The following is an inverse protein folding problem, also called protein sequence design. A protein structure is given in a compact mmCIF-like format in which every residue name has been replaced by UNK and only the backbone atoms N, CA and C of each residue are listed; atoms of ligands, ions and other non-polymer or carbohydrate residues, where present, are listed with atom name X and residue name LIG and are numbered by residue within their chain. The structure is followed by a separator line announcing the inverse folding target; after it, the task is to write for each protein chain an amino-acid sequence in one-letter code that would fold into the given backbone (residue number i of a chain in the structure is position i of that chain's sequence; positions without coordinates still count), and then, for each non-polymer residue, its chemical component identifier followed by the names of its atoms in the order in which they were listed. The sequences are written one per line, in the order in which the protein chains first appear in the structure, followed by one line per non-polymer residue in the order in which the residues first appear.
data_IF_231004737492
#
_entry.id   IF_231004737492
#
_cell.length_a   1.000
_cell.length_b   1.000
_cell.length_c   1.000
_cell.angle_alpha   90.00
_cell.angle_beta   90.00
_cell.angle_gamma   90.00
#
_symmetry.space_group_name_H-M   'P 1'
#
loop_
_entity.id
_entity.type
_entity.pdbx_description
1 polymer ?
#
# COMPACT_ATOMS: atom_id res chain seq x y z
N UNK A 1 -81.42 7.42 -12.16
CA UNK A 1 -80.23 6.62 -12.39
C UNK A 1 -78.83 7.02 -12.18
N UNK A 2 -78.00 6.94 -11.33
CA UNK A 2 -76.61 7.54 -11.19
C UNK A 2 -75.62 6.10 -11.47
N UNK A 3 -74.24 6.99 -12.47
CA UNK A 3 -73.41 5.73 -13.10
C UNK A 3 -72.60 6.42 -12.00
N UNK A 4 -72.32 5.88 -11.48
CA UNK A 4 -70.81 6.11 -10.29
C UNK A 4 -70.00 5.47 -11.06
N UNK A 5 -68.79 6.43 -11.91
CA UNK A 5 -67.83 5.83 -13.06
C UNK A 5 -66.24 5.65 -11.71
N UNK A 6 -66.51 4.52 -10.94
CA UNK A 6 -64.63 4.26 -10.13
C UNK A 6 -63.57 4.37 -11.07
N UNK A 7 -63.29 5.42 -10.76
CA UNK A 7 -61.68 5.80 -11.49
C UNK A 7 -60.90 4.59 -10.43
N UNK A 8 -60.01 3.72 -11.06
CA UNK A 8 -59.15 2.84 -10.33
C UNK A 8 -57.71 3.79 -10.88
N UNK A 9 -56.68 4.90 -9.86
CA UNK A 9 -55.78 5.19 -10.28
C UNK A 9 -55.18 4.29 -9.82
N UNK A 10 -54.08 4.09 -11.49
CA UNK A 10 -53.15 3.05 -11.16
C UNK A 10 -52.05 4.14 -10.61
N UNK A 11 -51.35 4.30 -9.23
CA UNK A 11 -49.86 4.64 -8.85
C UNK A 11 -49.39 3.82 -9.43
N UNK A 12 -48.49 4.08 -10.35
CA UNK A 12 -47.00 3.89 -10.86
C UNK A 12 -46.36 4.30 -9.58
N UNK A 13 -45.38 2.72 -9.39
CA UNK A 13 -44.52 2.79 -8.24
C UNK A 13 -43.28 3.01 -9.84
N UNK A 14 -42.63 4.47 -9.74
CA UNK A 14 -41.50 4.67 -9.97
C UNK A 14 -40.34 3.81 -9.38
N UNK A 15 -39.36 2.65 -10.00
CA UNK A 15 -38.76 2.46 -9.67
C UNK A 15 -37.68 2.85 -8.89
N UNK A 16 -37.44 3.08 -7.43
CA UNK A 16 -36.11 3.57 -7.24
C UNK A 16 -34.90 3.41 -7.97
N UNK A 17 -34.28 4.37 -8.55
CA UNK A 17 -32.86 3.93 -9.06
C UNK A 17 -32.05 3.98 -7.55
N UNK A 18 -31.38 2.61 -7.56
CA UNK A 18 -30.10 3.28 -6.79
C UNK A 18 -29.22 3.92 -7.05
N UNK A 19 -28.70 4.44 -6.50
CA UNK A 19 -27.08 5.47 -6.34
C UNK A 19 -26.43 4.41 -7.23
N UNK A 20 -25.73 4.45 -7.94
CA UNK A 20 -24.09 4.09 -8.33
C UNK A 20 -23.27 3.94 -7.55
N UNK A 21 -22.36 2.68 -7.04
CA UNK A 21 -21.68 3.17 -5.90
C UNK A 21 -20.39 3.93 -6.39
N UNK A 22 -19.81 4.30 -5.50
CA UNK A 22 -18.29 5.34 -5.95
C UNK A 22 -17.25 4.58 -6.17
N UNK A 23 -16.27 4.33 -6.32
CA UNK A 23 -15.08 3.90 -6.33
C UNK A 23 -14.06 4.47 -6.59
N UNK A 24 -13.18 4.82 -5.28
CA UNK A 24 -12.31 5.87 -5.49
C UNK A 24 -10.97 4.76 -6.00
N UNK A 25 -9.86 4.93 -6.88
CA UNK A 25 -8.95 4.22 -7.73
C UNK A 25 -7.26 5.26 -7.43
N UNK A 26 -6.69 4.30 -6.91
CA UNK A 26 -5.26 5.12 -6.97
C UNK A 26 -4.52 5.73 -8.41
N UNK A 27 -3.99 4.64 -8.82
CA UNK A 27 -3.51 4.81 -10.40
C UNK A 27 -4.19 4.90 -11.45
N UNK A 28 -3.51 4.54 -12.51
CA UNK A 28 -4.46 4.28 -14.03
C UNK A 28 -4.45 2.38 -14.07
N UNK A 29 -3.36 1.57 -13.86
CA UNK A 29 -3.69 0.57 -14.28
C UNK A 29 -4.41 -0.15 -12.97
N UNK A 30 -4.63 0.16 -11.71
CA UNK A 30 -5.84 -0.25 -10.95
C UNK A 30 -7.27 0.32 -10.95
N UNK A 31 -7.50 1.80 -11.95
CA UNK A 31 -8.57 1.88 -12.65
C UNK A 31 -9.32 1.63 -13.88
N UNK A 32 -8.12 0.91 -14.38
CA UNK A 32 -8.69 0.07 -16.16
C UNK A 32 -8.73 -1.01 -15.51
N UNK A 33 -8.50 -1.57 -14.17
CA UNK A 33 -9.27 -2.70 -13.97
C UNK A 33 -10.78 -2.70 -13.59
N UNK A 34 -10.57 -1.68 -12.42
CA UNK A 34 -11.75 -1.53 -11.91
C UNK A 34 -13.26 -1.13 -12.85
N UNK A 35 -12.50 -0.72 -13.91
CA UNK A 35 -13.45 0.41 -15.10
C UNK A 35 -14.02 -1.32 -16.26
N UNK A 36 -13.25 -1.77 -15.90
CA UNK A 36 -13.25 -4.05 -16.93
C UNK A 36 -14.46 -4.08 -16.39
N UNK A 37 -14.57 -4.29 -14.74
CA UNK A 37 -15.35 -5.56 -14.02
C UNK A 37 -16.31 -4.07 -14.10
N UNK A 38 -16.71 -2.83 -13.70
CA UNK A 38 -17.43 -2.26 -13.17
C UNK A 38 -18.31 -1.37 -14.49
N UNK A 39 -17.91 -0.89 -15.42
CA UNK A 39 -18.38 -0.83 -16.54
C UNK A 39 -19.24 0.49 -16.46
N UNK A 40 -20.63 0.87 -16.62
CA UNK A 40 -21.39 2.12 -16.16
C UNK A 40 -22.31 1.88 -14.95
N UNK A 41 -21.64 0.98 -14.32
CA UNK A 41 -22.91 0.54 -13.13
C UNK A 41 -22.10 1.28 -11.65
N UNK A 42 -20.42 1.74 -11.71
CA UNK A 42 -20.10 2.60 -11.13
C UNK A 42 -19.61 3.91 -11.42
N UNK A 43 -18.94 4.54 -10.56
CA UNK A 43 -18.38 6.31 -10.65
C UNK A 43 -17.57 5.84 -10.22
N UNK A 44 -16.51 5.69 -10.97
CA UNK A 44 -14.63 5.62 -10.71
C UNK A 44 -14.22 7.15 -10.66
N UNK A 45 -13.35 7.43 -9.67
CA UNK A 45 -12.55 8.99 -9.64
C UNK A 45 -11.43 8.23 -8.73
N UNK A 46 -10.48 8.20 -9.84
CA UNK A 46 -9.20 8.19 -9.60
C UNK A 46 -8.09 9.34 -9.00
N UNK A 47 -7.22 9.02 -8.09
CA UNK A 47 -6.30 10.19 -7.42
C UNK A 47 -5.45 10.61 -7.96
N UNK A 48 -4.33 9.71 -8.69
CA UNK A 48 -3.02 10.28 -9.06
C UNK A 48 -3.28 9.85 -10.72
N UNK A 49 -3.33 11.38 -11.29
CA UNK A 49 -3.60 11.83 -12.63
C UNK A 49 -2.87 11.09 -13.82
N UNK A 50 -2.88 10.34 -14.94
CA UNK A 50 -1.56 9.72 -15.86
C UNK A 50 -0.11 10.73 -15.79
N UNK A 51 -0.27 11.67 -15.21
CA UNK A 51 1.02 12.76 -15.66
C UNK A 51 1.70 12.92 -14.53
N UNK A 52 1.34 12.32 -13.05
CA UNK A 52 2.24 12.78 -11.43
C UNK A 52 2.61 11.17 -11.60
N UNK A 53 3.70 10.89 -10.95
CA UNK A 53 4.16 10.12 -10.10
C UNK A 53 3.49 9.35 -8.87
N UNK A 54 3.13 8.23 -8.79
CA UNK A 54 2.54 8.04 -7.39
C UNK A 54 3.71 7.69 -6.33
N UNK A 55 4.61 7.62 -6.58
CA UNK A 55 5.88 7.65 -5.72
C UNK A 55 6.18 8.64 -5.09
N UNK A 56 5.43 10.08 -5.40
CA UNK A 56 5.94 11.25 -5.17
C UNK A 56 4.59 12.38 -4.87
N UNK A 57 3.95 11.02 -4.92
CA UNK A 57 2.34 11.87 -5.09
C UNK A 57 1.57 12.84 -3.68
N UNK A 58 1.57 14.46 -3.92
CA UNK A 58 1.07 14.80 -2.57
C UNK A 58 -0.29 14.92 -2.84
N UNK A 59 -1.18 14.80 -1.91
CA UNK A 59 -2.91 14.49 -1.46
C UNK A 59 -3.43 16.25 -1.82
N UNK A 60 -4.56 16.47 -2.30
CA UNK A 60 -4.90 17.39 -2.19
C UNK A 60 -6.08 17.08 -1.33
N UNK A 61 -6.60 18.73 -0.84
CA UNK A 61 -7.96 18.56 0.21
C UNK A 61 -9.41 17.66 -1.09
N UNK A 62 -8.93 18.35 -2.36
CA UNK A 62 -10.55 17.18 -2.98
C UNK A 62 -10.12 15.79 -3.21
N UNK A 63 -9.23 15.07 -2.95
CA UNK A 63 -8.61 13.62 -2.92
C UNK A 63 -8.86 13.42 -1.51
N UNK A 64 -8.81 13.60 -0.92
CA UNK A 64 -9.16 13.64 0.83
C UNK A 64 -10.76 13.43 0.82
N UNK A 65 -11.62 14.66 0.02
CA UNK A 65 -12.93 14.17 -0.08
C UNK A 65 -13.00 13.07 -1.02
N UNK A 66 -12.65 12.90 -1.89
CA UNK A 66 -13.29 11.95 -2.57
C UNK A 66 -12.92 10.12 -1.49
N UNK A 67 -11.99 10.15 -1.08
CA UNK A 67 -11.66 8.75 -0.02
C UNK A 67 -12.83 9.02 0.95
N UNK A 68 -12.89 9.95 1.59
CA UNK A 68 -13.89 9.87 2.59
C UNK A 68 -15.70 9.65 1.91
N UNK A 69 -15.51 10.07 0.99
CA UNK A 69 -17.11 9.92 0.22
C UNK A 69 -17.44 8.28 -0.52
N UNK A 70 -16.08 7.76 -0.77
CA UNK A 70 -16.06 6.57 -1.33
C UNK A 70 -16.78 5.20 -0.84
N UNK A 71 -17.41 4.59 -1.78
CA UNK A 71 -18.11 3.26 -1.19
C UNK A 71 -16.98 2.37 -1.29
N UNK A 72 -15.92 2.38 -1.55
CA UNK A 72 -14.82 1.33 -1.90
C UNK A 72 -13.46 2.54 -1.90
N UNK A 73 -12.24 2.25 -1.66
CA UNK A 73 -10.93 2.49 -2.39
C UNK A 73 -10.26 1.19 -3.09
N UNK A 74 -9.51 1.68 -3.87
CA UNK A 74 -8.92 0.14 -4.39
C UNK A 74 -7.12 1.41 -4.80
N UNK A 75 -6.35 0.25 -4.02
CA UNK A 75 -5.27 0.90 -4.47
C UNK A 75 -4.18 -0.36 -3.93
N UNK A 76 -2.89 -0.23 -4.88
CA UNK A 76 -1.87 -0.92 -4.85
C UNK A 76 -1.17 -1.71 -3.55
N UNK A 77 -0.79 -0.16 -2.82
CA UNK A 77 -0.78 -0.81 -1.20
C UNK A 77 0.35 0.38 -0.92
N UNK A 78 1.22 -0.47 0.58
CA UNK A 78 1.74 0.82 0.82
C UNK A 78 3.18 1.15 0.33
N UNK A 79 4.03 0.24 -0.29
CA UNK A 79 5.23 0.06 -0.74
C UNK A 79 5.35 0.93 -2.32
N UNK A 80 4.07 1.36 -2.63
CA UNK A 80 3.86 2.60 -3.60
C UNK A 80 3.10 3.72 -3.41
N UNK A 81 2.18 4.01 -2.52
CA UNK A 81 1.16 4.74 -2.27
C UNK A 81 0.91 4.92 -0.81
N UNK A 82 1.92 5.06 0.14
CA UNK A 82 2.23 5.12 1.85
C UNK A 82 1.60 6.62 1.76
N UNK A 83 1.10 7.74 0.83
CA UNK A 83 0.33 8.85 1.19
C UNK A 83 -1.45 8.36 1.75
N UNK A 84 -1.08 7.35 1.05
CA UNK A 84 -2.89 6.91 1.22
C UNK A 84 -3.17 6.77 2.45
N UNK A 85 -2.37 5.59 3.62
CA UNK A 85 -2.76 4.70 4.51
C UNK A 85 -3.47 5.67 5.80
N UNK A 86 -2.43 6.78 6.31
CA UNK A 86 -3.53 7.73 6.82
C UNK A 86 -4.97 8.16 6.44
N UNK A 87 -4.64 8.92 5.15
CA UNK A 87 -6.08 9.15 5.20
C UNK A 87 -7.36 8.45 4.38
N UNK A 88 -6.92 6.75 4.88
CA UNK A 88 -7.99 5.69 4.65
C UNK A 88 -8.10 5.45 5.93
N UNK A 89 -7.29 5.31 7.20
CA UNK A 89 -7.88 4.64 8.47
C UNK A 89 -8.36 6.08 9.36
N UNK A 90 -8.27 6.90 8.59
CA UNK A 90 -8.50 8.42 9.45
C UNK A 90 -10.33 8.63 8.59
N UNK A 91 -10.34 8.38 7.10
CA UNK A 91 -11.68 8.17 6.71
C UNK A 91 -12.58 6.93 7.30
N UNK A 92 -11.65 5.82 8.11
CA UNK A 92 -13.04 4.46 8.48
C UNK A 92 -12.70 3.90 6.77
N UNK A 93 -11.84 3.59 6.29
CA UNK A 93 -12.43 3.24 4.71
C UNK A 93 -11.23 1.79 4.57
N UNK A 94 -10.39 1.25 5.80
CA UNK A 94 -10.32 0.42 5.85
C UNK A 94 -10.91 -0.81 5.77
N UNK A 95 -11.88 -1.19 6.15
CA UNK A 95 -12.39 -2.71 5.72
C UNK A 95 -12.92 -2.23 4.15
N UNK A 96 -13.44 -1.13 4.09
CA UNK A 96 -14.28 -0.66 2.42
C UNK A 96 -12.53 -0.50 1.58
N UNK A 97 -11.87 -0.80 1.64
CA UNK A 97 -10.50 -0.62 0.91
C UNK A 97 -10.24 -2.10 0.20
N UNK A 98 -9.70 -2.09 -0.66
CA UNK A 98 -8.80 -3.37 -1.69
C UNK A 98 -7.40 -2.82 -2.04
N UNK A 99 -6.84 -3.27 -1.14
CA UNK A 99 -5.18 -3.17 -1.01
C UNK A 99 -4.72 -4.85 -2.18
N UNK A 100 -4.45 -4.35 -3.15
CA UNK A 100 -3.70 -4.89 -4.11
C UNK A 100 -2.50 -6.19 -3.46
N UNK A 101 -1.58 -5.27 -2.90
CA UNK A 101 -0.57 -6.62 -2.24
C UNK A 101 -0.54 -7.12 -1.53
N UNK A 102 -2.08 -7.21 -0.35
CA UNK A 102 -2.56 -7.80 0.64
C UNK A 102 -3.44 -8.49 0.35
N UNK A 103 -3.48 -8.75 -1.50
CA UNK A 103 -4.81 -9.62 -1.52
C UNK A 103 -4.16 -10.83 -1.63
N UNK A 104 -4.56 -12.04 -0.89
CA UNK A 104 -4.07 -13.29 -1.08
C UNK A 104 -4.46 -13.96 -2.38
N UNK A 105 -3.23 -14.74 -3.08
CA UNK A 105 -2.66 -15.38 -4.33
C UNK A 105 -2.25 -14.24 -5.33
N UNK A 106 -1.82 -13.18 -4.85
CA UNK A 106 -0.80 -12.30 -5.75
C UNK A 106 0.64 -12.28 -4.92
N UNK A 107 0.98 -13.04 -6.38
CA UNK A 107 2.80 -13.16 -6.51
C UNK A 107 3.37 -11.79 -6.10
N UNK A 108 4.35 -12.37 -5.44
CA UNK A 108 4.81 -10.64 -5.03
C UNK A 108 6.90 -10.90 -5.00
N UNK A 109 7.50 -9.99 -5.44
CA UNK A 109 8.56 -9.84 -5.53
C UNK A 109 9.49 -8.92 -4.40
N UNK A 110 10.10 -9.18 -3.98
CA UNK A 110 11.39 -8.32 -3.57
C UNK A 110 12.26 -7.91 -4.20
N UNK A 111 12.65 -6.41 -4.09
CA UNK A 111 13.92 -5.85 -4.89
C UNK A 111 15.07 -6.48 -4.25
N UNK A 112 16.05 -6.49 -5.11
CA UNK A 112 17.14 -7.02 -4.95
C UNK A 112 17.23 -8.72 -4.73
N UNK A 113 16.63 -9.52 -4.90
CA UNK A 113 16.54 -10.81 -5.06
C UNK A 113 17.23 -11.14 -5.88
N UNK A 114 17.13 -10.83 -7.05
CA UNK A 114 17.75 -11.49 -8.24
C UNK A 114 19.34 -10.72 -8.53
N UNK A 115 20.14 -11.57 -8.26
CA UNK A 115 21.22 -10.53 -8.25
C UNK A 115 22.88 -11.30 -7.49
N UNK A 116 22.47 -12.59 -6.56
CA UNK A 116 23.86 -13.64 -6.03
C UNK A 116 23.85 -14.64 -6.71
N UNK A 117 24.50 -14.20 -8.27
CA UNK A 117 25.30 -15.44 -8.52
C UNK A 117 26.50 -15.71 -6.90
N UNK A 118 26.69 -16.78 -6.73
CA UNK A 118 27.26 -17.31 -5.38
C UNK A 118 28.60 -17.26 -5.64
N UNK A 119 29.08 -16.58 -4.75
CA UNK A 119 30.73 -15.82 -5.23
C UNK A 119 30.81 -16.63 -3.72
N UNK A 120 31.31 -17.75 -3.82
CA UNK A 120 32.24 -18.32 -2.70
C UNK A 120 32.48 -17.73 -1.71
N UNK A 121 32.32 -17.56 -0.38
CA UNK A 121 33.28 -17.09 0.50
C UNK A 121 34.81 -18.48 0.83
N UNK A 122 35.54 -18.11 0.44
CA UNK A 122 36.64 -18.57 0.68
C UNK A 122 36.53 -18.61 2.51
N UNK A 123 36.94 -20.29 2.40
CA UNK A 123 36.57 -20.22 4.35
C UNK A 123 37.82 -19.47 4.59
N UNK A 124 38.36 -18.22 5.06
CA UNK A 124 39.21 -17.98 6.02
C UNK A 124 39.24 -18.74 7.43
N UNK A 125 40.02 -20.02 7.70
CA UNK A 125 40.44 -20.59 8.54
C UNK A 125 41.40 -19.30 9.44
N UNK A 126 40.75 -19.35 10.72
CA UNK A 126 41.39 -18.69 11.68
C UNK A 126 41.36 -19.83 12.74
N UNK A 127 42.90 -20.63 12.46
CA UNK A 127 43.66 -21.84 13.30
C UNK A 127 43.86 -20.56 14.90
N UNK A 128 43.36 -21.43 16.33
CA UNK A 128 43.89 -21.06 17.42
C UNK A 128 45.47 -20.64 17.32
N UNK A 129 45.56 -19.82 18.18
CA UNK A 129 47.13 -20.06 19.29
C UNK A 129 46.62 -19.32 20.79
N UNK A 130 46.56 -20.06 21.44
CA UNK A 130 46.72 -19.98 22.91
C UNK A 130 47.08 -18.97 23.70
N UNK A 131 46.33 -19.09 25.21
CA UNK A 131 47.34 -18.77 26.45
C UNK A 131 47.35 -17.19 27.04
N UNK A 132 47.28 -17.45 28.34
CA UNK A 132 47.28 -16.56 30.03
C UNK A 132 46.26 -16.04 30.27
N UNK A 133 45.49 -16.17 31.49
CA UNK A 133 46.16 -16.97 32.85
C UNK A 133 45.36 -16.44 33.98
N UNK A 134 45.63 -17.80 34.97
CA UNK A 134 44.33 -17.70 35.99
C UNK A 134 44.90 -17.10 37.43
N UNK A 135 43.95 -16.29 38.07
CA UNK A 135 43.96 -16.23 39.52
C UNK A 135 43.08 -15.10 40.25
N UNK A 136 41.92 -16.04 40.47
CA UNK A 136 41.62 -16.52 42.21
C UNK A 136 41.51 -15.03 42.75
N UNK A 137 40.47 -14.78 44.05
CA UNK A 137 39.22 -16.08 44.70
C UNK A 137 38.65 -15.48 45.35
N UNK A 138 37.44 -15.64 46.19
CA UNK A 138 36.78 -15.80 47.16
C UNK A 138 35.37 -14.50 46.92
N UNK A 139 34.11 -14.40 47.61
CA UNK A 139 33.53 -15.58 47.91
C UNK A 139 31.82 -14.93 48.59
N UNK A 140 30.95 -15.27 48.99
CA UNK A 140 30.17 -15.97 50.27
C UNK A 140 28.31 -15.10 49.48
N UNK A 141 27.53 -16.12 49.27
CA UNK A 141 26.34 -16.39 49.67
C UNK A 141 25.26 -15.02 50.43
N UNK A 142 24.25 -15.59 50.30
CA UNK A 142 22.60 -15.36 50.83
C UNK A 142 22.33 -14.48 52.01
N UNK A 143 21.50 -14.10 52.01
CA UNK A 143 20.59 -14.50 52.93
C UNK A 143 18.90 -13.34 52.67
N UNK A 144 17.35 -13.56 52.60
CA UNK A 144 16.29 -13.42 52.72
C UNK A 144 15.90 -13.21 53.98
N UNK A 145 15.08 -11.90 54.08
CA UNK A 145 14.08 -11.44 55.05
C UNK A 145 13.51 -10.12 55.32
N UNK A 146 12.51 -9.77 54.79
CA UNK A 146 11.36 -9.78 54.94
C UNK A 146 10.36 -8.68 56.08
N UNK A 147 9.21 -8.28 55.76
CA UNK A 147 8.28 -7.51 56.78
C UNK A 147 8.62 -6.05 56.77
N UNK A 148 7.84 -4.96 56.68
CA UNK A 148 6.53 -4.17 57.02
C UNK A 148 6.01 -3.70 56.45
N UNK A 149 4.78 -3.65 56.47
CA UNK A 149 3.91 -2.45 56.50
C UNK A 149 3.82 -1.12 57.18
N UNK A 150 3.54 0.13 56.69
CA UNK A 150 2.17 1.03 57.02
C UNK A 150 1.75 2.08 56.28
N UNK A 151 0.30 2.25 56.47
CA UNK A 151 -0.43 2.94 55.48
C UNK A 151 -0.08 4.25 56.01
N UNK A 152 -1.30 5.34 54.92
CA UNK A 152 -2.26 6.63 54.91
C UNK A 152 -1.72 7.94 55.79
N UNK A 153 -1.20 8.39 55.09
CA UNK A 153 -1.99 10.35 55.66
C UNK A 153 -2.02 10.95 54.78
N UNK A 154 -3.62 11.70 54.56
CA UNK A 154 -4.17 12.82 54.28
C UNK A 154 -3.82 13.73 54.95
N UNK A 155 -3.79 14.93 54.06
CA UNK A 155 -4.61 16.31 54.70
C UNK A 155 -4.47 17.76 53.83
N UNK A 156 -5.80 18.20 53.36
CA UNK A 156 -6.10 19.01 52.46
C UNK A 156 -5.11 20.18 53.28
N UNK A 157 -4.72 21.74 52.60
CA UNK A 157 -6.27 23.06 52.56
C UNK A 157 -5.21 23.99 52.10
N UNK A 158 -5.78 25.12 51.50
CA UNK A 158 -5.48 26.50 51.11
C UNK A 158 -4.45 26.99 50.99
N UNK A 159 -4.69 28.01 49.97
CA UNK A 159 -4.76 28.73 49.47
C UNK A 159 -3.59 30.18 50.42
N UNK A 160 -2.19 31.07 49.40
CA UNK A 160 -2.68 31.95 49.29
C UNK A 160 -1.41 32.87 48.29
N UNK A 161 -2.23 33.57 47.50
CA UNK A 161 -1.37 35.04 46.79
C UNK A 161 0.24 35.08 46.80
N UNK A 162 0.19 36.06 45.47
CA UNK A 162 1.48 36.79 45.45
C UNK A 162 2.92 36.99 45.45
N UNK A 163 3.79 36.73 44.25
CA UNK A 163 4.78 37.62 44.22
C UNK A 163 5.39 38.03 42.88
N UNK A 164 5.07 38.84 42.65
CA UNK A 164 5.73 39.71 41.20
C UNK A 164 7.43 39.77 41.34
N UNK A 165 7.98 39.46 40.37
CA UNK A 165 9.26 39.83 39.81
C UNK A 165 9.59 39.06 38.77
N UNK A 166 9.95 40.62 37.51
CA UNK A 166 10.60 40.19 36.43
C UNK A 166 11.94 40.70 36.06
N UNK A 167 12.37 40.59 34.43
CA UNK A 167 13.63 40.54 34.44
C UNK A 167 14.92 39.29 34.41
N UNK A 168 15.14 38.25 33.64
CA UNK A 168 16.38 38.32 33.17
C UNK A 168 17.63 38.06 33.09
N UNK A 169 18.21 36.64 33.03
CA UNK A 169 19.34 36.23 32.01
C UNK A 169 19.60 34.80 31.69
N UNK A 170 19.79 34.65 30.34
CA UNK A 170 20.67 33.68 29.83
C UNK A 170 21.18 32.37 30.11
N UNK A 171 20.54 31.71 29.07
CA UNK A 171 21.48 30.55 29.06
C UNK A 171 20.74 29.89 27.28
N UNK A 172 21.64 31.00 26.70
CA UNK A 172 21.35 30.19 25.19
C UNK A 172 21.91 28.45 25.04
N UNK A 173 20.74 27.74 25.07
CA UNK A 173 21.34 26.81 24.31
C UNK A 173 20.55 26.48 23.07
N UNK A 174 20.64 26.93 21.88
CA UNK A 174 21.01 26.43 20.31
C UNK A 174 20.88 25.30 20.09
N UNK A 175 20.38 24.14 20.48
CA UNK A 175 20.36 22.56 19.92
C UNK A 175 20.01 23.26 18.29
N UNK A 176 21.57 23.20 17.69
CA UNK A 176 20.92 23.52 16.26
C UNK A 176 21.22 21.87 16.17
N UNK A 177 19.99 21.04 15.92
CA UNK A 177 20.20 19.70 15.36
C UNK A 177 20.11 20.46 13.70
N UNK A 178 21.46 20.04 13.58
CA UNK A 178 21.82 20.00 12.12
C UNK A 178 21.77 18.78 11.65
N UNK A 179 20.17 18.56 11.20
CA UNK A 179 20.16 16.96 10.00
C UNK A 179 20.91 17.56 8.65
N UNK A 180 22.22 17.37 9.00
CA UNK A 180 22.93 16.93 7.32
C UNK A 180 22.14 15.69 6.86
N UNK A 181 20.89 15.72 5.99
CA UNK A 181 20.59 15.09 4.90
C UNK A 181 21.73 15.11 4.04
N UNK A 182 23.00 14.07 3.88
CA UNK A 182 23.71 13.87 3.04
C UNK A 182 21.92 13.01 2.07
N UNK A 183 22.34 14.05 0.64
CA UNK A 183 22.01 13.36 -0.33
C UNK A 183 21.76 11.64 -0.47
N UNK A 184 21.50 11.17 -0.15
CA UNK A 184 21.22 9.68 -0.29
C UNK A 184 20.65 9.57 -2.15
N UNK A 185 21.79 9.77 -3.15
CA UNK A 185 21.18 9.61 -4.39
C UNK A 185 21.34 8.32 -4.67
N UNK A 186 20.63 7.46 -4.64
CA UNK A 186 20.79 6.01 -4.63
C UNK A 186 19.02 5.53 -4.45
N UNK A 187 18.32 5.16 -4.85
CA UNK A 187 17.01 5.11 -4.47
C UNK A 187 17.41 3.29 -4.99
N UNK A 188 18.02 2.13 -4.46
CA UNK A 188 17.93 1.19 -3.71
C UNK A 188 16.79 1.29 -3.05
N UNK A 189 15.52 0.40 -4.09
CA UNK A 189 14.19 0.41 -3.45
C UNK A 189 14.39 -0.75 -2.64
N UNK A 190 13.79 -1.07 -1.55
CA UNK A 190 14.54 -2.27 -0.53
C UNK A 190 12.51 -2.46 -0.28
N UNK A 191 12.48 -3.47 -0.23
CA UNK A 191 11.09 -4.38 0.32
C UNK A 191 10.18 -4.78 -1.12
N UNK A 192 8.71 -4.81 -1.13
CA UNK A 192 8.20 -5.28 -1.77
C UNK A 192 7.78 -4.61 -3.22
N UNK A 193 8.32 -5.11 -4.40
CA UNK A 193 8.09 -4.92 -5.43
C UNK A 193 6.52 -4.50 -5.96
N UNK A 194 6.09 -3.28 -5.95
CA UNK A 194 4.72 -2.61 -6.35
C UNK A 194 4.41 -2.74 -7.63
N UNK A 195 4.79 -3.18 -8.82
CA UNK A 195 4.64 -3.17 -9.92
C UNK A 195 3.83 -4.22 -10.15
N UNK A 196 3.07 -4.89 -9.26
CA UNK A 196 2.15 -5.85 -9.56
C UNK A 196 1.60 -6.22 -11.01
N UNK A 197 0.81 -4.88 -11.39
CA UNK A 197 -0.63 -4.97 -12.43
C UNK A 197 0.29 -5.25 -13.80
N UNK A 198 2.27 -5.65 -13.88
CA UNK A 198 2.17 -5.63 -14.91
C UNK A 198 2.64 -7.87 -15.03
N UNK A 199 1.95 -8.53 -13.80
CA UNK A 199 1.76 -9.50 -14.16
C UNK A 199 0.60 -9.76 -14.58
N UNK A 200 -0.34 -10.64 -15.58
CA UNK A 200 -1.27 -10.95 -16.00
C UNK A 200 -2.24 -11.39 -14.82
N UNK A 201 -1.55 -12.56 -14.24
CA UNK A 201 -2.24 -13.25 -13.02
C UNK A 201 -2.56 -12.59 -11.86
N UNK A 202 -1.46 -11.74 -11.35
CA UNK A 202 -1.93 -10.41 -10.13
C UNK A 202 -2.85 -9.79 -10.88
N UNK A 203 -3.27 -9.31 -12.30
CA UNK A 203 -4.05 -8.66 -12.48
C UNK A 203 -5.46 -9.40 -12.29
N UNK A 204 -5.35 -10.80 -12.46
CA UNK A 204 -7.03 -11.47 -12.54
C UNK A 204 -7.13 -11.38 -10.89
N UNK A 205 -6.09 -11.61 -9.72
CA UNK A 205 -6.66 -11.65 -8.57
C UNK A 205 -6.94 -10.44 -8.13
N UNK A 206 -7.08 -9.09 -8.62
CA UNK A 206 -7.45 -7.90 -8.31
C UNK A 206 -8.58 -7.80 -8.85
N UNK A 207 -9.48 -8.10 -10.45
CA UNK A 207 -10.18 -8.31 -10.92
C UNK A 207 -11.17 -8.97 -10.16
N UNK A 208 -10.88 -10.66 -9.53
CA UNK A 208 -11.76 -11.23 -9.07
C UNK A 208 -12.35 -10.26 -7.08
N UNK A 209 -11.32 -9.70 -6.91
CA UNK A 209 -11.58 -9.00 -5.47
C UNK A 209 -12.26 -7.81 -5.59
N UNK A 210 -12.56 -7.22 -7.05
CA UNK A 210 -12.95 -5.68 -7.17
C UNK A 210 -14.33 -6.89 -7.47
N UNK A 211 -14.82 -7.58 -8.42
CA UNK A 211 -15.85 -8.59 -8.74
C UNK A 211 -16.79 -8.93 -7.43
N UNK A 212 -16.14 -9.85 -6.27
CA UNK A 212 -16.44 -9.64 -5.18
C UNK A 212 -16.81 -8.30 -4.54
N UNK A 213 -16.33 -7.47 -4.29
CA UNK A 213 -16.67 -6.34 -3.48
C UNK A 213 -17.86 -5.33 -4.11
N UNK A 214 -17.96 -5.72 -5.63
CA UNK A 214 -18.94 -5.07 -6.32
C UNK A 214 -20.58 -5.70 -6.45
N UNK A 215 -20.59 -6.87 -5.81
CA UNK A 215 -21.46 -8.44 -5.84
C UNK A 215 -21.71 -8.09 -4.31
N UNK A 216 -21.28 -7.41 -3.54
CA UNK A 216 -21.51 -6.97 -2.01
C UNK A 216 -22.16 -5.42 -1.72
N UNK A 217 -21.49 -4.62 -3.34
CA UNK A 217 -22.12 -3.40 -2.50
C UNK A 217 -23.35 -3.26 -3.80
N UNK A 218 -23.14 -3.90 -4.58
CA UNK A 218 -24.86 -3.49 -5.49
C UNK A 218 -24.93 -4.97 -6.40
N UNK A 219 -25.14 -5.75 -5.05
CA UNK A 219 -26.05 -6.95 -5.11
C UNK A 219 -27.34 -7.52 -6.43
N UNK A 220 -27.77 -6.42 -7.10
CA UNK A 220 -28.75 -6.14 -7.83
C UNK A 220 -27.89 -6.18 -9.47
N UNK A 221 -26.78 -5.77 -9.73
CA UNK A 221 -25.76 -6.07 -10.53
C UNK A 221 -24.88 -7.32 -10.86
N UNK A 222 -24.88 -7.97 -9.65
CA UNK A 222 -23.69 -9.18 -9.60
C UNK A 222 -23.51 -10.23 -10.55
N UNK A 223 -24.73 -10.21 -11.58
CA UNK A 223 -24.52 -11.22 -12.81
C UNK A 223 -23.72 -10.56 -13.93
N UNK A 224 -23.69 -8.69 -13.72
CA UNK A 224 -23.24 -7.99 -14.65
C UNK A 224 -22.17 -8.02 -14.53
N UNK A 225 -21.48 -7.42 -12.91
CA UNK A 225 -19.83 -8.09 -12.88
C UNK A 225 -19.38 -8.98 -12.94
N UNK A 226 -20.10 -10.43 -12.49
CA UNK A 226 -19.27 -11.52 -12.93
C UNK A 226 -19.52 -11.88 -14.59
N UNK A 227 -20.01 -11.40 -14.98
CA UNK A 227 -19.61 -11.34 -16.74
C UNK A 227 -18.77 -10.78 -17.49
N UNK A 228 -18.78 -9.31 -17.01
CA UNK A 228 -17.48 -8.89 -16.88
C UNK A 228 -16.32 -9.77 -16.79
N UNK A 229 -16.08 -9.98 -15.55
CA UNK A 229 -15.17 -11.00 -15.01
C UNK A 229 -14.30 -11.74 -15.64
N UNK A 230 -15.61 -12.64 -16.51
CA UNK A 230 -15.85 -13.43 -17.34
C UNK A 230 -14.84 -13.33 -18.83
N UNK A 231 -15.49 -11.95 -19.54
CA UNK A 231 -14.73 -11.03 -20.56
C UNK A 231 -13.61 -10.90 -20.48
N UNK A 232 -13.13 -10.11 -19.19
CA UNK A 232 -11.61 -9.71 -18.79
C UNK A 232 -10.84 -10.91 -18.62
N UNK A 233 -11.52 -12.02 -18.86
CA UNK A 233 -10.40 -13.09 -18.47
C UNK A 233 -9.80 -13.68 -19.69
N UNK A 234 -11.07 -14.01 -20.16
CA UNK A 234 -10.75 -14.19 -21.99
C UNK A 234 -10.35 -12.85 -22.92
N UNK A 235 -10.20 -11.54 -22.41
CA UNK A 235 -9.06 -10.99 -23.25
C UNK A 235 -7.78 -10.69 -22.85
N UNK A 236 -7.58 -10.87 -21.31
CA UNK A 236 -6.38 -11.25 -20.46
C UNK A 236 -5.73 -12.10 -21.40
N UNK A 237 -6.11 -13.24 -21.51
CA UNK A 237 -5.11 -14.71 -22.13
C UNK A 237 -4.99 -14.70 -23.01
N UNK A 238 -5.98 -13.60 -24.07
CA UNK A 238 -5.70 -13.73 -25.42
C UNK A 238 -4.75 -12.38 -25.74
N UNK A 239 -4.57 -11.52 -24.82
CA UNK A 239 -3.26 -10.32 -24.92
C UNK A 239 -2.28 -11.32 -24.55
N UNK A 240 -2.08 -12.33 -23.29
CA UNK A 240 -1.07 -12.68 -22.93
C UNK A 240 -0.64 -13.36 -23.66
N UNK A 241 -1.44 -14.35 -24.25
CA UNK A 241 -0.86 -15.24 -25.60
C UNK A 241 -0.04 -14.35 -27.17
N UNK A 242 -0.91 -13.26 -27.28
CA UNK A 242 -0.42 -12.26 -27.98
C UNK A 242 1.33 -11.53 -27.91
N UNK A 243 1.49 -11.36 -26.86
CA UNK A 243 2.76 -10.54 -26.10
C UNK A 243 3.55 -11.75 -26.04
N UNK A 244 3.14 -12.49 -25.53
CA UNK A 244 4.23 -14.07 -25.88
C UNK A 244 4.60 -15.02 -26.69
N UNK A 245 3.76 -14.61 -28.13
CA UNK A 245 4.37 -14.51 -29.10
C UNK A 245 5.02 -13.57 -30.10
N UNK A 246 4.77 -12.38 -29.67
CA UNK A 246 5.38 -11.63 -29.78
C UNK A 246 7.11 -11.50 -29.24
N UNK A 247 6.80 -12.20 -28.33
CA UNK A 247 8.61 -12.23 -27.64
C UNK A 247 9.41 -13.46 -28.42
N UNK A 248 8.80 -14.45 -28.92
CA UNK A 248 9.67 -16.07 -29.58
C UNK A 248 10.32 -15.68 -30.02
N UNK A 249 11.16 -14.52 -30.91
CA UNK A 249 12.02 -14.09 -31.53
C UNK A 249 13.51 -13.55 -30.67
N UNK A 250 13.15 -12.60 -29.59
CA UNK A 250 13.46 -11.48 -28.93
C UNK A 250 13.48 -11.99 -27.17
N UNK A 251 13.27 -13.11 -26.77
CA UNK A 251 13.37 -13.26 -25.78
C UNK A 251 14.22 -13.60 -24.96
N UNK A 252 15.48 -13.48 -25.70
CA UNK A 252 16.67 -13.69 -25.43
C UNK A 252 17.73 -12.54 -25.56
N UNK A 253 17.28 -11.87 -25.94
CA UNK A 253 17.91 -10.61 -26.78
C UNK A 253 18.35 -9.88 -24.80
N UNK A 254 19.36 -9.79 -25.25
CA UNK A 254 19.85 -8.87 -23.50
C UNK A 254 19.43 -7.50 -23.99
N UNK A 255 19.11 -6.50 -22.70
CA UNK A 255 18.05 -5.27 -23.13
C UNK A 255 18.66 -4.60 -21.89
N UNK A 256 18.32 -3.43 -21.44
CA UNK A 256 18.53 -2.48 -20.49
C UNK A 256 17.38 -1.44 -20.06
N UNK A 257 16.56 -1.58 -19.45
CA UNK A 257 15.79 -0.71 -18.86
C UNK A 257 16.31 0.71 -18.11
N UNK A 258 14.86 1.53 -18.25
CA UNK A 258 16.04 3.19 -17.30
C UNK A 258 15.20 3.20 -15.96
N UNK A 259 13.97 1.88 -15.42
CA UNK A 259 13.57 2.17 -14.22
C UNK A 259 13.73 0.34 -13.91
N UNK A 260 14.01 0.20 -12.38
CA UNK A 260 13.27 -1.47 -12.05
C UNK A 260 12.07 -1.13 -11.83
N UNK A 261 11.18 -1.91 -12.45
CA UNK A 261 9.61 -2.16 -12.52
C UNK A 261 9.32 -3.22 -13.28
N UNK A 262 10.02 -4.07 -13.89
CA UNK A 262 9.12 -4.80 -15.07
C UNK A 262 9.54 -6.56 -14.71
N UNK A 263 10.29 -6.64 -13.38
CA UNK A 263 10.55 -8.20 -13.16
C UNK A 263 9.56 -8.60 -13.21
N UNK A 264 8.04 -8.14 -12.93
CA UNK A 264 6.79 -9.04 -13.34
C UNK A 264 6.32 -9.43 -14.35
N UNK A 265 6.57 -8.57 -15.56
CA UNK A 265 6.57 -8.41 -16.98
C UNK A 265 7.54 -9.46 -17.24
N UNK A 266 9.13 -9.34 -16.88
CA UNK A 266 10.17 -10.50 -17.68
C UNK A 266 10.16 -11.22 -16.90
N UNK A 267 9.70 -11.76 -15.74
CA UNK A 267 9.56 -13.22 -15.59
C UNK A 267 8.49 -14.11 -16.21
N UNK A 268 7.38 -13.63 -16.13
CA UNK A 268 6.33 -14.32 -17.34
C UNK A 268 6.66 -14.28 -18.63
N UNK A 269 7.28 -13.47 -19.12
CA UNK A 269 7.39 -13.80 -20.28
C UNK A 269 8.84 -14.51 -20.84
N UNK A 270 9.86 -14.79 -19.75
CA UNK A 270 11.19 -15.30 -19.71
C UNK A 270 12.22 -14.17 -20.80
N UNK A 271 11.87 -12.84 -20.12
CA UNK A 271 13.03 -11.55 -21.00
C UNK A 271 14.03 -11.66 -20.28
N UNK A 272 15.42 -11.64 -21.13
CA UNK A 272 16.81 -11.36 -20.47
C UNK A 272 17.15 -9.79 -20.42
N UNK A 273 16.64 -9.50 -19.38
CA UNK A 273 17.16 -7.98 -18.34
C UNK A 273 18.63 -8.39 -18.10
N UNK A 274 19.37 -7.19 -18.72
CA UNK A 274 20.85 -7.26 -18.53
C UNK A 274 21.29 -6.45 -17.55
N UNK A 275 20.24 -5.64 -16.78
CA UNK A 275 19.89 -4.45 -15.78
C UNK A 275 19.37 -2.86 -16.39
N UNK A 276 19.59 -2.16 -14.89
CA UNK A 276 18.54 -0.92 -15.22
C UNK A 276 20.07 0.21 -15.29
N UNK A 277 19.15 1.64 -15.96
CA UNK A 277 20.03 2.66 -15.91
C UNK A 277 19.18 3.39 -15.26
N UNK A 278 19.10 3.95 -14.02
CA UNK A 278 18.48 5.21 -13.20
C UNK A 278 18.96 6.68 -13.63
N UNK A 279 18.09 7.71 -14.95
CA UNK A 279 18.82 8.70 -15.70
C UNK A 279 18.03 10.24 -14.77
N UNK A 280 19.19 9.90 -13.10
CA UNK A 280 18.83 11.46 -12.82
C UNK A 280 18.68 12.62 -13.87
N UNK A 281 17.64 13.42 -13.45
CA UNK A 281 17.64 14.66 -13.98
C UNK A 281 17.98 15.47 -13.16
N UNK A 282 19.13 15.39 -13.45
CA UNK A 282 20.43 16.66 -12.45
C UNK A 282 19.55 18.05 -14.05
N UNK A 283 19.43 18.88 -13.47
CA UNK A 283 19.20 20.56 -14.25
C UNK A 283 19.53 21.26 -13.12
#
# INVERSE_FOLDING_TARGET
MNKLFFALGVSALSPLALAKPTIVTSISPVSMIVAAITGDKAEIQQIVSSTASPHDFALRPSDLRKISNADAVVWVGESLENFLEKPLKNAGKEESSIEWLALKGVELHNFGEEGHDDHGHDDHDHDEHDDHDHGEHDDHDHDEHDDHDHDEHDHDHDEHDDHDHDEHDDHDHDEHDHDEHEGHEGHSHEGVDPHVWLSPDNARVLAEAVTMRMVYLDSANAEYYKANLAAFDKGLSAKDDEIRHSFDKVSKVPYIVFHDAYTYFEEHYGLNNSGEVSVSSRA
#
